data_IF_201620435604
#
_entry.id   IF_201620435604
#
_cell.length_a   1.000
_cell.length_b   1.000
_cell.length_c   1.000
_cell.angle_alpha   90.00
_cell.angle_beta   90.00
_cell.angle_gamma   90.00
#
_symmetry.space_group_name_H-M   'P 1'
#
loop_
_entity.id
_entity.type
_entity.pdbx_description
1 polymer ?
#
# COMPACT_ATOMS: atom_id res chain seq x y z
N UNK A 1 -14.28 -6.05 12.23
CA UNK A 1 -14.17 -6.33 10.58
C UNK A 1 -13.07 -5.70 10.52
N UNK A 2 -11.73 -6.09 10.11
CA UNK A 2 -10.66 -5.22 9.32
C UNK A 2 -10.97 -5.52 8.05
N UNK A 3 -10.71 -3.55 6.93
CA UNK A 3 -10.81 -3.92 5.57
C UNK A 3 -9.27 -3.44 5.00
N UNK A 4 -8.68 -4.19 4.30
CA UNK A 4 -7.01 -3.83 3.80
C UNK A 4 -7.56 -3.37 2.03
N UNK A 5 -6.49 -2.38 1.47
CA UNK A 5 -6.28 -2.32 0.24
C UNK A 5 -5.34 -2.40 -0.06
N UNK A 6 -5.59 -3.02 -1.27
CA UNK A 6 -3.65 -3.35 -1.62
C UNK A 6 -3.88 -2.99 -3.41
N UNK A 7 -3.31 -2.23 -4.18
CA UNK A 7 -3.29 -1.97 -5.50
C UNK A 7 -1.93 -3.04 -6.23
N UNK A 8 -2.02 -3.43 -6.97
CA UNK A 8 -0.91 -4.12 -7.64
C UNK A 8 -1.34 -5.23 -8.98
N UNK A 9 -0.03 -5.27 -9.64
CA UNK A 9 -0.16 -6.33 -10.36
C UNK A 9 0.61 -7.27 -10.43
N UNK A 10 0.38 -8.62 -11.08
CA UNK A 10 1.19 -9.83 -11.12
C UNK A 10 2.58 -9.58 -10.50
N UNK A 11 3.03 -8.71 -10.96
CA UNK A 11 4.65 -8.37 -10.73
C UNK A 11 5.10 -7.83 -8.99
N UNK A 12 3.97 -7.48 -8.16
CA UNK A 12 4.29 -7.29 -7.27
C UNK A 12 3.79 -8.19 -6.29
N UNK A 13 3.22 -9.41 -7.22
CA UNK A 13 2.55 -10.06 -5.78
C UNK A 13 3.36 -10.89 -4.54
N UNK A 14 4.56 -10.84 -4.64
CA UNK A 14 5.80 -11.23 -3.87
C UNK A 14 5.48 -9.93 -2.57
N UNK A 15 5.41 -8.99 -2.64
CA UNK A 15 5.02 -7.98 -1.97
C UNK A 15 3.93 -8.06 -1.44
N UNK A 16 2.64 -7.98 -1.78
CA UNK A 16 1.29 -8.89 -1.34
C UNK A 16 1.16 -10.01 -0.54
N UNK A 17 2.11 -11.15 -0.75
CA UNK A 17 1.95 -11.91 0.05
C UNK A 17 2.77 -11.43 1.55
N UNK A 18 3.91 -10.71 1.11
CA UNK A 18 4.83 -10.72 2.69
C UNK A 18 4.01 -9.95 3.23
N UNK A 19 3.41 -8.87 2.46
CA UNK A 19 2.64 -7.63 3.68
C UNK A 19 1.71 -8.31 3.86
N UNK A 20 0.76 -9.03 3.66
CA UNK A 20 -0.66 -9.66 3.92
C UNK A 20 0.02 -10.74 5.20
N UNK A 21 0.59 -11.29 4.99
CA UNK A 21 1.35 -12.20 5.69
C UNK A 21 1.59 -11.48 7.20
N UNK A 22 2.54 -10.87 7.24
CA UNK A 22 2.95 -9.47 8.63
C UNK A 22 1.88 -8.93 9.02
N UNK A 23 0.57 -9.10 8.16
CA UNK A 23 -0.78 -8.42 9.29
C UNK A 23 -1.02 -9.41 10.10
N UNK A 24 -1.29 -10.81 9.19
CA UNK A 24 -2.59 -11.83 10.15
C UNK A 24 -1.12 -12.33 10.87
N UNK A 25 0.21 -12.65 10.87
CA UNK A 25 0.90 -12.78 12.13
C UNK A 25 1.06 -11.59 12.95
N UNK A 26 0.74 -10.77 12.86
CA UNK A 26 1.22 -9.81 13.84
C UNK A 26 -0.09 -9.14 14.73
N UNK A 27 -1.68 -9.79 14.14
CA UNK A 27 -2.59 -9.85 14.95
C UNK A 27 -2.33 -10.29 16.38
N UNK A 28 -2.87 -9.39 17.52
CA UNK A 28 -2.59 -10.20 19.13
C UNK A 28 -3.78 -10.76 19.45
N UNK A 29 -4.89 -10.50 18.49
CA UNK A 29 -6.53 -11.51 18.70
C UNK A 29 -7.02 -11.94 17.47
N UNK A 30 -7.72 -12.80 16.88
CA UNK A 30 -8.22 -13.43 15.82
C UNK A 30 -9.03 -12.44 15.13
N UNK A 31 -9.14 -11.78 14.37
CA UNK A 31 -10.24 -10.57 13.76
C UNK A 31 -11.08 -11.22 12.62
N UNK A 32 -11.97 -11.18 12.07
CA UNK A 32 -12.65 -10.89 10.53
C UNK A 32 -11.32 -10.16 9.65
N UNK A 33 -10.80 -10.36 8.49
CA UNK A 33 -10.17 -9.43 7.75
C UNK A 33 -10.63 -9.47 6.45
N UNK A 34 -10.78 -8.28 5.08
CA UNK A 34 -10.97 -8.65 4.27
C UNK A 34 -9.85 -8.16 3.48
N UNK A 35 -9.28 -8.93 2.27
CA UNK A 35 -8.04 -8.20 1.93
C UNK A 35 -8.44 -7.93 0.40
N UNK A 36 -9.03 -6.55 -0.11
CA UNK A 36 -9.42 -6.35 -1.88
C UNK A 36 -8.07 -5.67 -1.82
N UNK A 37 -8.07 -6.60 -3.20
CA UNK A 37 -6.49 -6.43 -4.34
C UNK A 37 -7.52 -5.35 -5.56
N UNK A 38 -7.28 -4.74 -5.74
CA UNK A 38 -7.29 -3.74 -6.49
C UNK A 38 -6.38 -4.13 -8.06
N UNK A 39 -6.86 -4.75 -9.29
CA UNK A 39 -5.56 -4.85 -10.09
C UNK A 39 -6.05 -4.42 -11.25
N UNK A 40 -5.61 -4.08 -12.48
CA UNK A 40 -6.05 -3.81 -13.52
C UNK A 40 -4.93 -4.68 -14.98
N UNK A 41 -5.48 -4.96 -16.24
CA UNK A 41 -4.23 -5.12 -17.24
C UNK A 41 -4.28 -3.79 -18.09
N UNK A 42 -2.93 -3.20 -18.04
CA UNK A 42 -2.38 -2.52 -18.61
C UNK A 42 -1.10 -2.56 -19.89
N UNK A 43 -1.17 -3.61 -20.36
CA UNK A 43 -0.42 -4.52 -21.50
C UNK A 43 -0.05 -3.48 -22.68
N UNK A 44 -1.02 -2.32 -22.88
CA UNK A 44 -1.05 -1.68 -23.80
C UNK A 44 0.36 -0.87 -23.36
N UNK A 45 0.41 -0.61 -22.19
CA UNK A 45 1.54 0.75 -21.55
C UNK A 45 3.00 -0.29 -21.37
N UNK A 46 2.74 -1.71 -21.00
CA UNK A 46 3.88 -2.27 -20.86
C UNK A 46 3.73 -4.03 -20.96
N UNK A 47 4.08 -4.84 -21.54
CA UNK A 47 3.72 -6.30 -21.47
C UNK A 47 4.02 -6.46 -20.05
N UNK A 48 4.90 -6.43 -19.33
CA UNK A 48 4.89 -7.38 -17.76
C UNK A 48 3.47 -6.34 -16.65
N UNK A 49 2.60 -5.35 -17.40
CA UNK A 49 1.94 -4.70 -16.52
C UNK A 49 0.39 -5.01 -16.86
N UNK A 50 0.49 -7.00 -16.52
CA UNK A 50 -0.39 -7.84 -16.28
C UNK A 50 -1.20 -7.99 -14.58
N UNK A 51 -2.82 -8.48 -14.90
CA UNK A 51 -3.26 -7.92 -13.61
C UNK A 51 -2.76 -9.17 -12.50
N UNK A 52 -2.90 -9.48 -11.49
CA UNK A 52 -2.77 -10.05 -10.35
C UNK A 52 -4.14 -11.41 -10.79
N UNK A 53 -3.39 -12.72 -10.92
CA UNK A 53 -4.30 -13.79 -10.94
C UNK A 53 -5.36 -14.26 -10.27
N UNK A 54 -6.50 -15.13 -10.73
CA UNK A 54 -7.50 -16.01 -9.26
C UNK A 54 -6.52 -16.74 -9.14
N UNK A 55 -5.67 -17.51 -9.41
CA UNK A 55 -4.91 -18.47 -8.68
C UNK A 55 -3.88 -17.66 -8.15
N UNK A 56 -3.08 -16.33 -7.97
CA UNK A 56 -2.38 -15.99 -6.81
C UNK A 56 -3.17 -15.15 -6.02
N UNK A 57 -4.24 -14.87 -6.05
CA UNK A 57 -5.52 -14.66 -5.18
C UNK A 57 -6.10 -15.42 -4.63
N UNK A 58 -6.48 -17.11 -4.81
CA UNK A 58 -6.99 -18.32 -4.14
C UNK A 58 -5.67 -18.64 -3.28
N UNK A 59 -4.40 -18.20 -3.76
CA UNK A 59 -2.95 -18.89 -3.05
C UNK A 59 -2.96 -18.10 -1.79
N UNK A 60 -3.26 -16.52 -1.86
CA UNK A 60 -3.17 -15.87 -1.11
C UNK A 60 -4.33 -15.77 0.01
N UNK A 61 -5.44 -15.76 -0.21
CA UNK A 61 -6.49 -16.21 1.00
C UNK A 61 -6.09 -17.70 1.82
N UNK A 62 -5.59 -19.07 0.34
CA UNK A 62 -5.41 -19.98 1.56
C UNK A 62 -4.18 -19.66 2.40
N UNK A 63 -3.39 -18.95 2.19
CA UNK A 63 -2.16 -18.93 2.86
C UNK A 63 -2.06 -17.96 4.05
N UNK A 64 -3.42 -16.91 3.95
CA UNK A 64 -3.71 -16.10 5.10
C UNK A 64 -4.83 -17.14 6.54
N UNK A 65 -5.51 -18.01 5.48
CA UNK A 65 -6.59 -18.95 6.38
C UNK A 65 -6.00 -19.51 7.35
N UNK A 66 -4.69 -19.85 6.93
CA UNK A 66 -4.15 -20.95 7.85
C UNK A 66 -3.55 -19.92 8.97
N UNK A 67 -3.40 -18.89 9.37
CA UNK A 67 -2.74 -17.89 10.07
C UNK A 67 -4.30 -17.51 11.09
N UNK A 68 -5.59 -16.91 10.25
CA UNK A 68 -6.57 -16.42 10.71
C UNK A 68 -7.59 -17.06 9.73
N UNK A 69 -8.56 -17.79 9.96
CA UNK A 69 -9.49 -18.45 9.16
C UNK A 69 -10.57 -17.59 8.78
N UNK A 70 -10.79 -16.71 9.58
CA UNK A 70 -11.59 -15.54 9.27
C UNK A 70 -11.22 -14.51 8.30
N UNK A 71 -10.52 -14.50 7.32
CA UNK A 71 -10.03 -13.67 6.10
C UNK A 71 -10.48 -14.16 4.50
N UNK A 72 -10.75 -13.37 3.80
CA UNK A 72 -11.31 -13.25 2.73
C UNK A 72 -10.41 -12.42 1.78
N UNK A 73 -9.90 -13.30 0.55
CA UNK A 73 -9.62 -12.11 -0.80
C UNK A 73 -10.29 -11.53 -1.72
N UNK A 74 -10.46 -10.02 -1.90
CA UNK A 74 -11.73 -10.14 -2.97
C UNK A 74 -10.83 -9.22 -3.75
N UNK A 75 -10.71 -9.73 -5.03
CA UNK A 75 -9.90 -9.63 -6.09
C UNK A 75 -10.81 -8.82 -7.07
N UNK A 76 -10.54 -7.54 -7.47
CA UNK A 76 -11.31 -6.47 -7.96
C UNK A 76 -10.74 -6.05 -9.00
N UNK A 77 -10.98 -6.32 -10.44
CA UNK A 77 -10.59 -5.88 -11.81
C UNK A 77 -10.89 -4.44 -11.88
N UNK A 78 -10.13 -3.23 -11.78
CA UNK A 78 -10.86 -1.88 -12.37
C UNK A 78 -10.05 -1.48 -13.66
N UNK A 79 -9.62 -2.09 -14.62
CA UNK A 79 -9.88 -2.15 -15.75
C UNK A 79 -10.46 -0.90 -16.22
N UNK A 80 -12.02 -1.37 -16.76
CA UNK A 80 -12.52 -0.40 -17.39
C UNK A 80 -13.10 0.70 -16.31
N UNK A 81 -13.03 0.92 -15.06
CA UNK A 81 -13.08 2.17 -14.45
C UNK A 81 -11.66 3.05 -14.64
N UNK A 82 -10.58 2.32 -14.50
CA UNK A 82 -9.38 3.03 -15.06
C UNK A 82 -9.47 3.70 -16.09
N UNK A 83 -9.80 3.14 -17.37
CA UNK A 83 -9.88 3.57 -19.14
C UNK A 83 -10.42 4.65 -18.96
N UNK A 84 -11.82 4.78 -17.81
CA UNK A 84 -13.01 5.71 -18.38
C UNK A 84 -12.42 6.63 -17.40
N UNK A 85 -12.08 6.28 -16.45
CA UNK A 85 -11.72 7.76 -15.39
C UNK A 85 -10.22 8.47 -15.43
N UNK A 86 -8.82 7.32 -16.01
CA UNK A 86 -7.46 7.82 -15.53
C UNK A 86 -6.65 7.33 -16.75
N UNK A 87 -7.52 6.76 -18.19
CA UNK A 87 -6.63 6.53 -19.29
C UNK A 87 -6.30 7.72 -19.71
N UNK A 88 -5.08 7.50 -19.98
CA UNK A 88 -4.47 8.78 -20.72
C UNK A 88 -3.73 9.72 -20.03
N UNK A 89 -3.99 9.68 -18.48
CA UNK A 89 -3.59 10.80 -17.64
C UNK A 89 -2.83 11.50 -17.63
N UNK A 90 -2.08 12.80 -17.57
CA UNK A 90 -0.85 13.52 -17.52
C UNK A 90 0.16 12.57 -16.87
N UNK A 91 0.04 11.61 -15.86
CA UNK A 91 0.79 11.04 -14.61
C UNK A 91 1.01 9.88 -15.36
N UNK A 92 0.77 8.98 -16.35
CA UNK A 92 0.79 7.40 -16.81
C UNK A 92 2.34 7.44 -17.13
N UNK A 93 2.93 6.49 -17.75
CA UNK A 93 4.38 6.53 -17.42
C UNK A 93 5.31 7.41 -16.71
N UNK A 94 4.81 8.10 -15.49
CA UNK A 94 5.57 8.79 -14.82
C UNK A 94 6.51 7.70 -13.77
N UNK A 95 7.27 8.61 -13.22
CA UNK A 95 8.55 8.07 -12.03
C UNK A 95 7.63 6.67 -11.08
N UNK A 96 6.78 7.07 -10.91
CA UNK A 96 5.33 5.95 -10.43
C UNK A 96 4.99 4.68 -11.38
N UNK A 97 4.65 3.19 -10.42
CA UNK A 97 3.58 2.85 -11.02
C UNK A 97 2.32 3.02 -11.27
N UNK A 98 1.66 2.84 -12.68
CA UNK A 98 0.37 3.04 -12.53
C UNK A 98 -0.61 2.54 -11.69
N UNK A 99 -0.35 1.74 -11.20
CA UNK A 99 -0.95 0.73 -10.01
C UNK A 99 -1.07 1.44 -9.08
N UNK A 100 -0.11 2.61 -8.40
CA UNK A 100 -0.72 3.25 -7.31
C UNK A 100 -2.07 4.43 -7.11
N UNK A 101 -2.46 4.62 -8.48
CA UNK A 101 -3.64 5.11 -8.46
C UNK A 101 -4.65 4.77 -8.54
N UNK A 102 -4.77 3.16 -8.98
CA UNK A 102 -5.92 2.52 -8.15
C UNK A 102 -6.76 2.75 -6.99
N UNK A 103 -6.15 3.30 -5.88
CA UNK A 103 -6.39 3.40 -4.93
C UNK A 103 -7.40 4.67 -4.99
N UNK A 104 -7.36 5.43 -5.96
CA UNK A 104 -8.38 6.88 -6.46
C UNK A 104 -9.08 6.67 -7.24
N UNK A 105 -9.64 5.16 -7.06
CA UNK A 105 -10.93 4.33 -7.26
C UNK A 105 -11.92 3.56 -6.69
N UNK A 106 -11.67 4.13 -5.36
CA UNK A 106 -12.37 3.56 -4.05
C UNK A 106 -13.67 3.77 -4.08
N UNK A 107 -14.08 4.87 -4.50
CA UNK A 107 -14.95 5.62 -4.24
C UNK A 107 -16.22 5.20 -5.76
N UNK A 108 -15.35 4.55 -6.85
CA UNK A 108 -16.41 3.82 -7.54
C UNK A 108 -16.41 2.70 -7.90
N UNK A 109 -16.14 2.11 -6.72
CA UNK A 109 -16.76 0.32 -6.31
C UNK A 109 -16.96 0.59 -4.93
N UNK A 110 -17.69 -0.79 -4.43
CA UNK A 110 -18.36 -1.21 -3.65
C UNK A 110 -17.48 -1.56 -2.23
N UNK A 111 -16.54 -0.30 -1.84
CA UNK A 111 -15.65 -0.37 -0.32
C UNK A 111 -16.54 0.09 0.66
N UNK A 112 -16.29 -0.89 2.04
CA UNK A 112 -16.88 -0.65 2.66
C UNK A 112 -15.86 0.85 3.71
N UNK A 113 -16.96 1.86 4.57
CA UNK A 113 -17.10 2.84 5.09
C UNK A 113 -15.81 3.10 5.88
N UNK A 114 -14.83 2.12 6.31
CA UNK A 114 -13.76 2.43 6.78
C UNK A 114 -12.82 1.04 5.88
N UNK A 115 -11.57 1.71 5.39
CA UNK A 115 -10.82 0.67 5.23
C UNK A 115 -9.19 1.31 5.26
N UNK A 116 -8.25 0.14 5.21
CA UNK A 116 -6.94 0.95 5.49
C UNK A 116 -5.58 0.61 4.26
N UNK A 117 -6.06 1.70 3.31
CA UNK A 117 -4.74 1.24 2.13
C UNK A 117 -3.62 0.95 2.90
N UNK A 118 -2.92 0.09 2.10
CA UNK A 118 -1.69 -0.47 2.10
C UNK A 118 -0.64 -0.20 0.87
N UNK A 119 0.65 0.05 0.43
CA UNK A 119 1.48 -0.49 -0.58
C UNK A 119 1.80 -1.89 -0.22
N UNK A 120 2.07 -2.36 -1.40
CA UNK A 120 2.83 -3.68 -1.44
C UNK A 120 4.08 -4.15 -0.87
N UNK A 121 4.86 -3.05 -0.70
CA UNK A 121 6.70 -2.90 0.22
C UNK A 121 6.08 -2.99 1.96
N UNK A 122 5.22 -2.97 2.25
CA UNK A 122 5.48 -2.61 3.60
C UNK A 122 5.18 -3.93 4.38
N UNK A 123 5.67 -3.98 5.70
CA UNK A 123 5.63 -4.77 6.48
C UNK A 123 5.05 -4.50 7.78
N UNK A 124 4.47 -5.20 8.68
CA UNK A 124 3.94 -5.07 9.91
C UNK A 124 4.77 -5.39 11.16
N UNK A 125 5.37 -5.01 11.62
CA UNK A 125 5.98 -4.83 13.21
C UNK A 125 4.85 -5.31 14.41
N UNK A 126 4.25 -4.99 14.50
CA UNK A 126 2.54 -4.33 15.79
C UNK A 126 1.31 -5.41 14.83
N UNK A 127 0.35 -5.38 15.69
CA UNK A 127 -0.97 -5.09 15.62
C UNK A 127 -1.41 -4.55 14.67
N UNK A 128 -1.89 -4.54 13.33
CA UNK A 128 -2.86 -3.24 12.63
C UNK A 128 -3.96 -2.81 13.51
N UNK A 129 -4.04 -3.07 14.33
CA UNK A 129 -5.57 -3.06 15.01
C UNK A 129 -5.07 -1.34 15.65
N UNK A 130 -3.81 -1.63 16.19
CA UNK A 130 -3.10 0.08 16.34
C UNK A 130 -3.71 1.05 15.73
N UNK A 131 -3.56 1.00 14.65
CA UNK A 131 -3.86 2.04 13.31
C UNK A 131 -5.10 1.68 12.84
N UNK A 132 -5.77 0.77 12.87
CA UNK A 132 -6.95 0.47 11.94
C UNK A 132 -8.09 1.05 12.98
N UNK A 133 -8.03 0.76 14.39
CA UNK A 133 -9.07 1.27 15.59
C UNK A 133 -9.05 2.78 16.03
N UNK A 134 -8.09 2.92 15.10
CA UNK A 134 -7.98 4.88 15.20
C UNK A 134 -9.32 5.65 14.91
N UNK A 135 -9.87 6.23 15.73
CA UNK A 135 -10.96 6.93 15.06
C UNK A 135 -10.58 8.38 14.44
N UNK A 136 -11.24 8.57 13.29
CA UNK A 136 -11.37 9.93 12.31
C UNK A 136 -12.32 10.24 11.82
N UNK A 137 -13.24 10.54 12.58
CA UNK A 137 -14.91 10.94 11.97
C UNK A 137 -15.26 12.44 11.05
N UNK A 138 -13.57 13.08 11.47
CA UNK A 138 -13.94 14.12 11.12
C UNK A 138 -12.87 14.55 9.84
N UNK A 139 -11.89 13.33 9.74
CA UNK A 139 -11.03 13.28 8.59
C UNK A 139 -11.39 12.37 7.16
N UNK A 140 -10.83 13.07 6.27
CA UNK A 140 -11.08 12.04 4.82
C UNK A 140 -9.99 10.92 5.25
N UNK A 141 -8.50 10.85 5.45
CA UNK A 141 -7.45 10.07 5.96
C UNK A 141 -6.92 10.25 7.22
N UNK A 142 -6.08 9.20 8.08
CA UNK A 142 -5.26 9.21 8.17
C UNK A 142 -3.62 9.06 7.82
N UNK A 143 -2.94 9.94 7.86
CA UNK A 143 -1.46 9.54 7.26
C UNK A 143 -0.25 10.16 7.93
N UNK A 144 1.03 9.19 7.97
CA UNK A 144 1.96 9.51 8.41
C UNK A 144 3.14 10.58 7.57
N UNK A 145 3.78 11.62 8.16
CA UNK A 145 4.38 12.50 7.21
C UNK A 145 5.57 11.57 6.11
N UNK A 146 5.83 12.26 4.81
CA UNK A 146 6.94 11.73 4.39
C UNK A 146 8.27 12.52 4.73
N UNK A 147 9.06 10.87 4.68
CA UNK A 147 9.96 11.13 5.42
C UNK A 147 11.35 12.46 4.94
N UNK A 148 11.47 12.68 3.52
CA UNK A 148 11.86 13.47 2.72
C UNK A 148 11.04 14.68 1.95
N UNK A 149 9.65 14.38 2.19
CA UNK A 149 8.90 15.01 1.44
C UNK A 149 8.41 16.35 2.55
N UNK A 150 8.55 16.42 3.48
CA UNK A 150 8.21 17.36 4.98
C UNK A 150 9.34 18.17 4.57
N UNK A 151 10.65 17.89 4.91
CA UNK A 151 11.33 18.92 4.66
C UNK A 151 11.83 19.42 3.07
N UNK A 152 11.18 18.74 1.99
CA UNK A 152 11.67 19.23 0.52
C UNK A 152 10.15 19.58 -0.32
N UNK A 153 9.32 19.68 0.41
CA UNK A 153 8.01 20.05 -0.28
C UNK A 153 6.91 21.07 0.43
N UNK A 154 6.35 20.05 1.58
CA UNK A 154 5.61 21.01 2.58
C UNK A 154 5.88 20.47 4.14
N UNK A 155 6.24 21.01 5.37
CA UNK A 155 6.29 20.53 6.63
C UNK A 155 5.17 19.19 7.04
N UNK A 156 3.90 19.22 5.98
CA UNK A 156 2.65 18.46 6.30
C UNK A 156 2.43 17.87 5.13
N UNK A 157 3.68 17.49 4.26
CA UNK A 157 3.27 16.63 3.44
C UNK A 157 3.71 15.10 3.40
N UNK A 158 2.20 14.28 3.64
CA UNK A 158 2.07 13.10 3.89
C UNK A 158 2.43 11.91 2.41
N UNK A 159 3.18 10.50 3.30
CA UNK A 159 2.88 9.38 2.38
C UNK A 159 1.89 8.56 2.13
N UNK A 160 1.35 8.19 1.05
CA UNK A 160 0.82 7.43 0.67
C UNK A 160 0.60 6.03 0.59
N UNK A 161 1.84 5.73 1.45
CA UNK A 161 2.29 4.19 1.17
C UNK A 161 1.13 3.92 2.38
N UNK A 162 0.88 4.31 3.25
CA UNK A 162 -0.45 3.68 4.37
C UNK A 162 -1.33 4.44 4.92
N UNK A 163 -2.29 4.40 4.51
CA UNK A 163 -3.60 5.73 4.63
C UNK A 163 -4.88 4.68 5.21
N UNK A 164 -5.28 5.32 5.92
CA UNK A 164 -6.41 5.30 6.58
C UNK A 164 -7.85 6.03 6.10
N UNK A 165 -8.83 5.46 5.79
CA UNK A 165 -9.37 5.84 4.64
C UNK A 165 -11.08 5.96 5.52
N UNK A 166 -11.76 7.35 5.86
CA UNK A 166 -13.19 6.86 5.97
C UNK A 166 -13.87 7.58 4.76
N UNK A 167 -14.33 6.53 4.25
CA UNK A 167 -15.38 6.61 2.84
C UNK A 167 -16.47 7.40 3.03
N UNK A 168 -17.65 8.01 4.28
CA UNK A 168 -18.53 8.43 4.18
C UNK A 168 -17.79 9.68 4.27
N UNK A 169 -16.65 10.21 4.78
CA UNK A 169 -16.07 11.82 4.68
C UNK A 169 -15.90 12.00 3.38
N UNK A 170 -14.61 10.41 2.79
CA UNK A 170 -14.27 11.03 1.43
C UNK A 170 -15.57 11.29 0.64
N UNK A 171 -16.66 10.52 0.58
CA UNK A 171 -17.89 10.65 -0.67
C UNK A 171 -18.12 11.91 -0.48
N UNK A 172 -18.53 12.84 0.81
CA UNK A 172 -18.87 13.95 1.17
C UNK A 172 -17.99 15.01 0.65
N UNK A 173 -16.72 14.93 0.87
CA UNK A 173 -15.78 16.12 0.23
C UNK A 173 -16.00 16.30 -1.26
N UNK A 174 -15.53 14.54 -1.94
CA UNK A 174 -15.64 14.65 -3.31
C UNK A 174 -13.56 14.46 -3.61
N UNK A 175 -13.31 13.78 -2.36
CA UNK A 175 -11.79 13.68 -2.72
C UNK A 175 -10.96 13.11 -3.72
N UNK A 176 -11.58 12.16 -3.95
CA UNK A 176 -10.88 10.86 -4.64
C UNK A 176 -11.45 11.69 -6.43
N UNK A 177 -12.53 12.13 -6.52
CA UNK A 177 -12.98 12.32 -7.72
C UNK A 177 -11.96 13.74 -8.48
N UNK A 178 -11.81 15.06 -7.30
CA UNK A 178 -10.59 16.17 -7.24
C UNK A 178 -9.30 15.53 -7.58
N UNK A 179 -9.04 14.14 -6.80
CA UNK A 179 -7.42 13.88 -6.81
C UNK A 179 -7.34 13.15 -8.36
N UNK A 180 -8.44 12.76 -9.16
CA UNK A 180 -8.55 12.67 -10.31
C UNK A 180 -8.41 13.62 -11.44
N UNK A 181 -9.26 14.00 -11.29
CA UNK A 181 -9.10 15.41 -11.87
C UNK A 181 -8.07 16.07 -12.16
N UNK A 182 -6.77 16.54 -11.09
CA UNK A 182 -5.93 16.93 -10.76
C UNK A 182 -4.77 16.30 -11.85
N UNK A 183 -5.11 14.22 -11.53
CA UNK A 183 -4.04 13.79 -12.38
C UNK A 183 -4.37 13.62 -13.93
N UNK A 184 -5.34 13.90 -14.28
CA UNK A 184 -5.57 14.60 -15.57
C UNK A 184 -5.43 15.48 -16.37
N UNK A 185 -5.62 16.38 -15.18
CA UNK A 185 -4.60 17.31 -15.84
C UNK A 185 -3.87 18.52 -15.56
N UNK A 186 -2.94 17.90 -14.76
CA UNK A 186 -1.70 18.51 -13.89
C UNK A 186 -0.40 17.21 -13.86
N UNK A 187 0.68 17.50 -14.98
CA UNK A 187 1.89 16.30 -14.13
C UNK A 187 2.27 16.63 -12.82
N UNK A 188 2.26 15.77 -12.23
CA UNK A 188 2.55 15.68 -10.37
C UNK A 188 3.75 15.18 -10.31
N UNK A 189 4.45 15.74 -9.50
CA UNK A 189 5.80 14.88 -9.07
C UNK A 189 5.59 13.54 -8.11
N UNK A 190 4.68 13.52 -7.85
CA UNK A 190 4.19 11.96 -6.50
C UNK A 190 3.01 12.09 -6.98
N UNK A 191 2.36 11.50 -8.50
CA UNK A 191 1.31 11.55 -8.39
C UNK A 191 0.38 11.47 -7.59
N UNK A 192 -0.17 9.95 -7.37
CA UNK A 192 -1.46 9.87 -6.28
C UNK A 192 -1.28 10.60 -4.81
N UNK A 193 -0.10 10.56 -4.31
CA UNK A 193 0.35 11.26 -2.76
C UNK A 193 0.10 12.62 -3.09
N UNK A 194 0.62 13.32 -4.25
CA UNK A 194 0.33 14.79 -4.41
C UNK A 194 -1.04 15.17 -4.71
N UNK A 195 -1.80 14.22 -5.83
CA UNK A 195 -3.54 14.67 -5.84
C UNK A 195 -4.15 14.55 -4.71
N UNK A 196 -3.77 13.27 -3.72
CA UNK A 196 -4.22 13.78 -2.22
C UNK A 196 -4.14 14.40 -1.59
N UNK A 197 -2.75 14.89 -1.69
CA UNK A 197 -2.45 15.91 -0.68
C UNK A 197 -3.21 17.33 -1.11
N UNK A 198 -3.14 17.48 -2.10
CA UNK A 198 -3.68 19.00 -2.66
C UNK A 198 -5.14 18.91 -2.83
N UNK A 199 -5.66 17.86 -3.44
CA UNK A 199 -7.23 17.52 -2.94
C UNK A 199 -8.16 17.55 -1.48
N UNK A 200 -7.66 17.55 -0.61
CA UNK A 200 -7.69 17.14 1.13
C UNK A 200 -8.55 18.61 1.46
N UNK A 201 -9.83 18.07 2.37
CA UNK A 201 -9.78 19.36 2.85
C UNK A 201 -9.64 19.09 4.27
N UNK A 202 -9.69 18.11 4.74
CA UNK A 202 -9.11 17.75 6.44
C UNK A 202 -8.70 16.45 6.46
N UNK A 203 -7.05 16.04 6.53
CA UNK A 203 -6.48 15.16 7.04
C UNK A 203 -6.17 14.73 8.12
N UNK A 204 -5.55 14.04 9.43
CA UNK A 204 -4.97 13.66 10.36
C UNK A 204 -3.79 13.15 10.37
N UNK A 205 -2.97 13.90 10.75
CA UNK A 205 -1.51 13.35 10.33
C UNK A 205 -1.45 12.61 11.75
N UNK A 206 -0.67 11.29 11.75
CA UNK A 206 -0.13 10.55 12.55
C UNK A 206 1.32 10.28 12.67
N UNK A 207 1.65 9.83 13.97
CA UNK A 207 3.38 9.36 14.30
C UNK A 207 3.46 8.73 12.64
N UNK A 208 4.97 8.39 12.76
CA UNK A 208 5.56 8.06 11.78
C UNK A 208 5.77 6.61 11.85
N UNK A 209 5.88 6.01 13.28
CA UNK A 209 5.69 4.90 13.58
C UNK A 209 4.61 3.64 12.90
N UNK A 210 3.67 4.64 11.91
CA UNK A 210 2.99 3.61 11.56
C UNK A 210 2.95 4.13 9.97
N UNK A 211 4.09 4.40 9.14
CA UNK A 211 4.65 4.56 8.09
C UNK A 211 5.85 4.75 8.02
N UNK A 212 6.58 4.15 8.75
CA UNK A 212 8.43 4.40 8.99
C UNK A 212 9.11 3.93 7.28
N UNK A 213 8.83 4.81 7.05
CA UNK A 213 9.85 4.70 5.68
C UNK A 213 11.60 4.35 5.72
N UNK A 214 12.14 4.59 6.50
CA UNK A 214 13.79 4.97 6.92
C UNK A 214 14.43 4.15 7.35
N UNK A 215 13.76 3.83 9.07
CA UNK A 215 14.31 3.22 10.05
C UNK A 215 13.45 1.85 10.85
N UNK A 216 13.50 1.19 11.84
CA UNK A 216 12.82 0.07 12.39
C UNK A 216 13.28 0.63 13.74
N UNK A 217 12.18 1.15 14.35
CA UNK A 217 12.27 1.20 15.54
C UNK A 217 11.30 0.35 16.76
N UNK A 218 11.68 0.28 17.74
CA UNK A 218 11.33 -0.39 19.07
C UNK A 218 9.93 -0.59 18.91
N UNK A 219 9.47 0.85 18.18
CA UNK A 219 8.00 1.11 18.70
C UNK A 219 7.47 1.55 17.23
N UNK A 220 7.98 1.12 15.89
CA UNK A 220 7.65 1.07 14.59
C UNK A 220 6.38 -0.31 14.53
N UNK A 221 5.14 0.30 14.19
CA UNK A 221 4.05 -0.46 13.59
C UNK A 221 4.07 -0.95 12.50
N UNK A 222 4.23 -0.49 10.90
CA UNK A 222 4.65 -0.28 9.98
C UNK A 222 6.09 0.14 9.59
N UNK A 223 6.63 -0.79 9.11
CA UNK A 223 8.02 -0.89 7.53
C UNK A 223 7.26 -0.42 6.86
N UNK A 224 7.99 0.32 6.51
CA UNK A 224 7.74 0.53 4.45
C UNK A 224 8.99 0.63 4.23
N UNK A 225 9.53 -0.30 2.95
CA UNK A 225 10.57 -0.57 2.47
C UNK A 225 10.45 0.19 1.27
N UNK A 226 10.48 1.61 1.11
CA UNK A 226 10.17 2.73 -0.16
C UNK A 226 11.86 2.52 0.12
N UNK A 227 12.15 3.15 -1.60
CA UNK A 227 13.24 3.63 -1.84
C UNK A 227 14.36 4.43 -1.28
N UNK A 228 15.38 3.69 -0.95
CA UNK A 228 16.30 4.76 0.38
C UNK A 228 18.02 5.04 -0.14
N UNK A 229 18.09 6.23 0.32
CA UNK A 229 19.32 6.90 -0.14
C UNK A 229 20.48 6.09 0.90
N UNK A 230 21.28 5.64 0.48
CA UNK A 230 22.80 5.44 1.38
C UNK A 230 23.75 6.34 1.25
N UNK A 231 24.95 6.63 2.01
CA UNK A 231 25.75 7.68 1.62
C UNK A 231 27.47 6.88 1.64
N UNK A 232 27.24 5.06 1.79
CA UNK A 232 28.45 4.71 1.94
C UNK A 232 28.49 3.59 0.31
N UNK A 233 29.41 3.71 -0.47
CA UNK A 233 30.44 3.94 -0.02
C UNK A 233 30.66 5.34 -0.70
N UNK A 234 29.47 5.89 -1.67
CA UNK A 234 29.30 7.15 -2.29
C UNK A 234 27.68 7.38 -2.28
N UNK A 235 27.30 8.28 -2.26
CA UNK A 235 25.63 8.66 -2.29
C UNK A 235 25.19 8.28 -3.28
N UNK A 236 24.04 7.14 -2.88
CA UNK A 236 23.47 6.49 -4.29
C UNK A 236 22.31 5.99 -3.82
N UNK A 237 21.17 5.52 -4.26
CA UNK A 237 20.05 4.67 -3.91
C UNK A 237 19.60 3.56 -4.19
N UNK A 238 18.99 2.80 -3.51
CA UNK A 238 18.65 1.20 -3.59
C UNK A 238 17.02 1.08 -3.52
N UNK A 239 16.48 0.68 -3.98
CA UNK A 239 15.15 0.04 -3.81
C UNK A 239 14.84 -1.26 -3.25
N UNK A 240 15.12 -1.71 -2.08
CA UNK A 240 15.38 -2.96 -1.50
C UNK A 240 13.97 -3.06 -0.96
N UNK A 241 13.32 -4.25 -1.56
CA UNK A 241 12.21 -4.87 -1.06
C UNK A 241 12.14 -5.68 0.16
N UNK A 242 11.27 -5.99 0.48
CA UNK A 242 10.80 -7.05 1.82
C UNK A 242 11.07 -8.26 1.30
N UNK A 243 10.68 -8.27 0.18
CA UNK A 243 10.60 -10.42 -0.65
C UNK A 243 12.60 -10.47 -1.05
N UNK A 244 13.30 -9.30 -1.24
CA UNK A 244 14.41 -9.58 -1.23
C UNK A 244 15.25 -10.02 -0.33
N UNK A 245 14.99 -11.21 0.17
CA UNK A 245 15.29 -11.51 1.42
C UNK A 245 16.68 -11.74 1.98
N UNK A 246 17.27 -11.48 1.10
CA UNK A 246 18.87 -12.00 1.33
C UNK A 246 19.76 -10.03 1.38
N UNK A 247 19.15 -9.29 0.82
CA UNK A 247 19.44 -8.22 1.19
C UNK A 247 18.85 -7.67 1.97
N UNK A 248 17.50 -7.55 2.44
CA UNK A 248 17.08 -7.37 3.81
C UNK A 248 17.75 -7.23 5.04
N UNK A 249 18.32 -8.93 5.11
CA UNK A 249 18.95 -9.82 5.85
C UNK A 249 20.91 -8.97 6.07
N UNK A 250 20.99 -8.89 5.02
CA UNK A 250 22.75 -8.45 4.68
C UNK A 250 22.53 -6.62 5.16
N UNK A 251 21.78 -6.08 4.09
CA UNK A 251 21.50 -4.84 4.50
C UNK A 251 21.11 -3.91 5.05
N UNK A 252 20.23 -4.46 5.78
CA UNK A 252 18.94 -4.00 7.08
C UNK A 252 19.58 -4.66 8.77
N UNK A 253 20.01 -5.66 8.28
CA UNK A 253 20.22 -6.69 9.38
C UNK A 253 18.89 -6.78 10.14
N UNK A 254 18.00 -6.52 9.48
CA UNK A 254 16.70 -6.87 10.26
C UNK A 254 15.88 -8.51 10.38
N UNK A 255 16.00 -8.98 11.62
CA UNK A 255 15.88 -10.27 11.52
C UNK A 255 14.29 -10.50 12.82
N UNK A 256 13.84 -9.49 13.20
CA UNK A 256 12.25 -9.37 13.37
C UNK A 256 11.30 -9.74 12.15
N UNK A 257 11.71 -9.80 11.19
CA UNK A 257 11.07 -10.46 9.87
C UNK A 257 11.26 -11.69 9.55
N UNK A 258 11.95 -12.41 10.61
CA UNK A 258 12.68 -14.13 9.75
C UNK A 258 11.14 -15.09 9.55
N UNK A 259 10.70 -15.24 10.74
CA UNK A 259 9.42 -15.64 11.08
C UNK A 259 8.28 -15.49 9.45
N UNK A 260 8.32 -14.34 8.93
CA UNK A 260 7.39 -14.44 8.04
C UNK A 260 8.24 -14.53 6.59
N UNK A 261 9.80 -13.81 6.29
CA UNK A 261 10.24 -14.26 5.57
C UNK A 261 10.62 -15.59 4.87
N UNK A 262 10.74 -16.40 5.88
CA UNK A 262 11.17 -17.72 6.08
C UNK A 262 10.02 -18.68 5.53
N UNK A 263 8.88 -18.51 5.92
CA UNK A 263 6.90 -18.83 5.44
C UNK A 263 7.34 -18.21 4.00
N UNK A 264 7.56 -16.97 3.32
CA UNK A 264 7.43 -16.64 2.17
C UNK A 264 8.08 -17.50 1.32
N UNK A 265 9.26 -17.80 1.84
CA UNK A 265 10.55 -18.63 0.78
C UNK A 265 10.18 -19.81 0.70
N UNK A 266 9.29 -20.69 1.64
CA UNK A 266 8.45 -21.73 1.57
C UNK A 266 7.73 -21.98 0.59
N UNK A 267 6.31 -20.93 0.64
CA UNK A 267 5.10 -20.93 -0.21
C UNK A 267 5.71 -20.63 -1.78
N UNK A 268 6.84 -19.79 -2.07
CA UNK A 268 7.47 -19.56 -3.20
C UNK A 268 8.03 -20.45 -4.24
N UNK A 269 8.61 -21.82 -3.32
CA UNK A 269 9.50 -23.32 -3.88
C UNK A 269 8.43 -23.91 -4.29
N UNK A 270 7.45 -24.16 -3.56
CA UNK A 270 6.30 -24.89 -3.80
C UNK A 270 5.19 -24.18 -5.33
N UNK A 271 5.35 -22.99 -5.35
CA UNK A 271 5.42 -22.17 -7.04
C UNK A 271 5.95 -22.72 -7.81
N UNK A 272 6.76 -23.32 -8.16
CA UNK A 272 7.90 -23.76 -9.20
C UNK A 272 7.35 -24.95 -9.81
#
# INVERSE_FOLDING_TARGET
MINLLYCGNSGVFDGLLTSTLSVVRRLEKPRALTVYVYTMDLTRAAPSYTPVSSGQADLLERTLRAHNPDTWVKLVDVTEIYETHLNHNANEGCYCSPYTLLRLLADLTPMPDKFLYLDADVMLCKDVGLLYDMDIPEYEYAAAPDHYGKFLIHPHYINAGVLLFNMARCRETGIFEKARQLLCTKKLVFADQSALARSTTRRKVISQRFNDQKFLYKNTVIRHFSKRLFYTPYPHTENIKQWHVDKVRKRFGYTCFDDILDEYLQITKTMV
#
